data_IF_360269179087
#
_entry.id   IF_360269179087
#
_cell.length_a   1.000
_cell.length_b   1.000
_cell.length_c   1.000
_cell.angle_alpha   90.00
_cell.angle_beta   90.00
_cell.angle_gamma   90.00
#
_symmetry.space_group_name_H-M   'P 1'
#
loop_
_entity.id
_entity.type
_entity.pdbx_description
1 polymer ?
#
# COMPACT_ATOMS: atom_id res chain seq x y z
N UNK A 1 -6.89 -35.37 36.53
CA UNK A 1 -8.17 -34.72 35.99
C UNK A 1 -7.99 -34.51 34.80
N UNK A 2 -9.09 -34.54 33.28
CA UNK A 2 -8.44 -33.78 32.17
C UNK A 2 -8.38 -32.63 31.95
N UNK A 3 -7.51 -32.16 31.40
CA UNK A 3 -6.56 -30.70 30.78
C UNK A 3 -7.70 -30.06 30.28
N UNK A 4 -8.86 -30.49 29.63
CA UNK A 4 -9.67 -30.01 28.91
C UNK A 4 -11.30 -29.83 29.54
N UNK A 5 -11.42 -30.07 30.73
CA UNK A 5 -12.89 -29.92 31.26
C UNK A 5 -12.86 -28.54 31.96
N UNK A 6 -11.98 -27.46 31.89
CA UNK A 6 -12.35 -26.07 32.16
C UNK A 6 -12.87 -25.55 31.16
N UNK A 7 -12.89 -25.67 30.10
CA UNK A 7 -13.91 -25.37 28.87
C UNK A 7 -15.16 -25.41 29.08
N UNK A 8 -15.58 -26.86 30.10
CA UNK A 8 -16.90 -27.10 29.93
C UNK A 8 -17.38 -27.28 31.65
N UNK A 9 -16.81 -25.85 32.20
CA UNK A 9 -17.55 -25.67 33.66
C UNK A 9 -17.13 -26.82 34.75
N UNK A 10 -15.98 -27.17 34.67
CA UNK A 10 -15.19 -28.27 35.04
C UNK A 10 -16.26 -29.91 35.01
N UNK A 11 -16.97 -30.14 33.88
CA UNK A 11 -18.08 -31.32 34.11
C UNK A 11 -17.22 -32.23 33.28
N UNK A 12 -16.88 -33.03 33.92
CA UNK A 12 -16.49 -34.97 33.39
C UNK A 12 -17.78 -35.27 32.59
N UNK A 13 -17.67 -35.99 31.19
CA UNK A 13 -18.42 -36.41 30.28
C UNK A 13 -18.83 -35.43 29.75
N UNK A 14 -19.51 -35.94 28.55
CA UNK A 14 -19.95 -35.22 27.57
C UNK A 14 -21.86 -35.64 26.98
N UNK A 15 -22.54 -34.61 27.59
CA UNK A 15 -24.24 -35.39 27.35
C UNK A 15 -24.29 -35.39 25.73
N UNK A 16 -25.07 -36.00 25.45
CA UNK A 16 -25.40 -35.78 24.00
C UNK A 16 -26.16 -34.66 23.66
N UNK A 17 -25.99 -33.64 22.56
CA UNK A 17 -26.87 -32.54 21.82
C UNK A 17 -28.05 -32.68 22.11
N UNK A 18 -28.80 -32.12 22.79
CA UNK A 18 -30.42 -32.03 22.88
C UNK A 18 -30.83 -31.89 21.64
N UNK A 19 -31.95 -32.43 21.18
CA UNK A 19 -32.72 -32.20 19.85
C UNK A 19 -33.73 -31.46 19.86
N UNK A 20 -34.10 -30.21 18.92
CA UNK A 20 -34.84 -29.12 18.79
C UNK A 20 -35.84 -29.66 18.55
N UNK A 21 -37.22 -29.49 19.73
CA UNK A 21 -38.75 -29.69 19.12
C UNK A 21 -38.95 -29.09 17.81
N UNK A 22 -39.08 -27.71 17.86
CA UNK A 22 -39.13 -27.02 16.29
C UNK A 22 -37.90 -27.10 15.65
N UNK A 23 -37.92 -27.93 14.82
CA UNK A 23 -36.51 -27.88 13.25
C UNK A 23 -36.36 -26.21 13.03
N UNK A 24 -37.17 -25.98 12.22
CA UNK A 24 -37.45 -24.70 11.61
C UNK A 24 -37.67 -23.43 12.32
N UNK A 25 -37.61 -22.52 12.16
CA UNK A 25 -37.86 -20.89 12.87
C UNK A 25 -39.69 -21.02 12.76
N UNK A 26 -40.54 -20.25 13.65
CA UNK A 26 -41.87 -20.10 13.62
C UNK A 26 -42.17 -18.80 12.79
N UNK A 27 -43.24 -18.54 12.20
CA UNK A 27 -43.83 -17.36 11.53
C UNK A 27 -43.74 -16.15 12.78
N UNK A 28 -43.95 -16.34 13.79
CA UNK A 28 -44.11 -15.45 14.63
C UNK A 28 -42.74 -14.93 15.11
N UNK A 29 -41.57 -15.70 14.95
CA UNK A 29 -40.55 -15.38 15.15
C UNK A 29 -39.81 -13.67 13.99
N UNK A 30 -40.66 -12.86 14.22
CA UNK A 30 -41.03 -11.85 13.61
C UNK A 30 -38.93 -11.00 13.04
N UNK A 31 -38.26 -11.01 14.12
CA UNK A 31 -37.06 -10.41 13.57
C UNK A 31 -36.41 -11.42 12.26
N UNK A 32 -36.58 -12.73 12.66
CA UNK A 32 -35.58 -13.87 11.66
C UNK A 32 -36.47 -14.15 10.30
N UNK A 33 -37.89 -13.40 10.46
CA UNK A 33 -38.53 -13.14 9.47
C UNK A 33 -37.70 -12.05 8.19
N UNK A 34 -37.72 -10.54 9.13
CA UNK A 34 -37.39 -9.61 8.59
C UNK A 34 -35.91 -10.31 8.12
N UNK A 35 -34.73 -10.68 8.73
CA UNK A 35 -33.93 -11.13 8.56
C UNK A 35 -33.29 -11.66 7.02
N UNK A 36 -34.51 -12.64 6.72
CA UNK A 36 -34.93 -13.51 5.45
C UNK A 36 -35.00 -13.05 4.57
N UNK A 37 -36.25 -11.73 4.53
CA UNK A 37 -36.45 -11.11 3.78
C UNK A 37 -35.95 -9.91 3.52
N UNK A 38 -34.64 -9.64 4.68
CA UNK A 38 -33.98 -8.65 3.63
C UNK A 38 -32.60 -8.91 2.63
N UNK A 39 -32.71 -7.40 1.95
CA UNK A 39 -31.59 -7.53 0.57
C UNK A 39 -30.74 -7.81 1.02
N UNK A 40 -30.09 -9.07 0.51
CA UNK A 40 -28.78 -9.50 0.95
C UNK A 40 -28.01 -8.32 0.48
N UNK A 41 -26.81 -7.85 1.23
CA UNK A 41 -25.37 -7.02 0.72
C UNK A 41 -24.50 -7.45 -0.12
N UNK A 42 -24.14 -6.65 -0.81
CA UNK A 42 -23.33 -6.52 -2.46
C UNK A 42 -22.06 -6.02 -1.47
N UNK A 43 -20.87 -6.50 -2.21
CA UNK A 43 -19.49 -6.34 -1.44
C UNK A 43 -18.50 -6.76 -1.21
N UNK A 44 -17.57 -6.47 -0.37
CA UNK A 44 -16.47 -7.37 0.39
C UNK A 44 -17.28 -8.57 1.37
N UNK A 45 -18.31 -7.76 2.22
CA UNK A 45 -18.64 -8.65 2.88
C UNK A 45 -20.15 -9.03 1.81
N UNK A 46 -20.31 -9.41 1.38
CA UNK A 46 -21.13 -9.64 0.16
C UNK A 46 -21.82 -11.11 0.63
N UNK A 47 -23.18 -11.06 0.10
CA UNK A 47 -23.41 -12.47 0.06
C UNK A 47 -24.13 -13.04 -1.28
N UNK A 48 -23.52 -14.36 -1.80
CA UNK A 48 -24.13 -14.66 -3.21
C UNK A 48 -23.54 -13.91 -4.51
N UNK A 49 -24.18 -14.12 -5.53
CA UNK A 49 -23.41 -13.65 -6.57
C UNK A 49 -23.66 -11.79 -7.03
N UNK A 50 -22.57 -11.14 -7.59
CA UNK A 50 -22.90 -10.05 -7.99
C UNK A 50 -23.76 -10.18 -8.96
N UNK A 51 -23.87 -8.88 -9.06
CA UNK A 51 -24.93 -7.96 -10.16
C UNK A 51 -24.80 -8.32 -11.33
N UNK A 52 -25.10 -9.00 -12.35
CA UNK A 52 -24.27 -8.98 -14.25
C UNK A 52 -23.28 -10.43 -14.17
N UNK A 53 -23.15 -11.17 -12.79
CA UNK A 53 -22.06 -12.28 -12.54
C UNK A 53 -22.57 -13.24 -13.10
N UNK A 54 -22.46 -14.27 -14.34
CA UNK A 54 -22.76 -15.58 -13.99
C UNK A 54 -22.89 -16.70 -13.63
N UNK A 55 -23.80 -17.29 -12.82
CA UNK A 55 -23.39 -18.65 -12.08
C UNK A 55 -22.97 -19.77 -13.19
N UNK A 56 -22.52 -20.96 -12.31
CA UNK A 56 -22.22 -22.23 -13.22
C UNK A 56 -23.50 -22.74 -13.17
N UNK A 57 -23.36 -23.48 -14.41
CA UNK A 57 -24.35 -24.17 -15.25
C UNK A 57 -25.12 -25.65 -13.97
N UNK A 58 -26.19 -25.90 -13.80
CA UNK A 58 -26.64 -26.66 -13.15
C UNK A 58 -26.65 -26.30 -11.95
N UNK A 59 -26.15 -25.22 -11.21
CA UNK A 59 -26.58 -24.51 -9.87
C UNK A 59 -27.60 -23.59 -9.76
N UNK A 60 -27.80 -23.27 -8.62
CA UNK A 60 -28.61 -22.15 -8.28
C UNK A 60 -28.35 -21.08 -7.96
N UNK A 61 -28.26 -19.83 -8.43
CA UNK A 61 -27.75 -18.80 -7.89
C UNK A 61 -28.33 -17.88 -6.86
N UNK A 62 -29.48 -18.37 -6.46
CA UNK A 62 -29.78 -17.82 -5.01
C UNK A 62 -30.07 -18.99 -4.13
N UNK A 63 -29.90 -18.97 -2.81
CA UNK A 63 -30.08 -20.03 -1.85
C UNK A 63 -31.04 -20.38 -1.54
N UNK A 64 -31.89 -21.37 -1.39
CA UNK A 64 -32.96 -21.79 -1.08
C UNK A 64 -33.44 -20.96 0.10
N UNK A 65 -34.80 -20.70 0.30
CA UNK A 65 -35.51 -20.08 0.95
C UNK A 65 -35.77 -20.41 2.67
N UNK A 66 -35.58 -19.66 3.54
CA UNK A 66 -36.11 -20.72 4.90
C UNK A 66 -37.32 -21.23 4.71
N UNK A 67 -37.60 -22.10 5.36
CA UNK A 67 -38.84 -22.89 5.52
C UNK A 67 -39.57 -22.20 7.01
N UNK A 68 -40.47 -21.57 7.13
CA UNK A 68 -40.90 -20.86 8.12
C UNK A 68 -42.50 -21.38 8.60
N UNK A 69 -42.64 -22.01 9.64
CA UNK A 69 -43.34 -23.27 10.44
C UNK A 69 -44.58 -22.06 10.47
N UNK A 70 -45.69 -22.67 10.77
CA UNK A 70 -46.61 -22.13 11.42
C UNK A 70 -46.96 -23.54 11.95
N UNK A 71 -47.13 -23.13 13.63
CA UNK A 71 -46.90 -24.16 14.28
C UNK A 71 -48.59 -24.59 14.79
N UNK A 72 -49.45 -24.64 14.36
CA UNK A 72 -51.05 -25.01 14.35
C UNK A 72 -51.17 -25.35 13.17
N UNK A 73 -51.00 -25.25 11.82
CA UNK A 73 -50.61 -25.68 10.87
C UNK A 73 -49.97 -27.28 11.07
N UNK A 74 -48.48 -26.87 11.15
CA UNK A 74 -47.86 -28.64 11.51
C UNK A 74 -49.06 -28.62 12.94
N UNK A 75 -48.91 -28.49 13.78
CA UNK A 75 -50.08 -29.68 14.69
C UNK A 75 -51.32 -29.70 13.97
N UNK A 76 -51.95 -29.69 13.47
CA UNK A 76 -53.12 -29.90 12.52
C UNK A 76 -52.57 -30.95 11.15
N UNK A 77 -51.49 -31.53 10.85
CA UNK A 77 -50.89 -32.49 9.84
C UNK A 77 -50.36 -33.30 10.51
N UNK A 78 -49.48 -32.79 11.76
CA UNK A 78 -49.22 -33.77 12.67
C UNK A 78 -50.10 -34.95 13.58
N UNK A 79 -51.03 -34.46 14.04
CA UNK A 79 -51.80 -34.99 14.78
C UNK A 79 -53.20 -34.33 14.69
N UNK A 80 -53.86 -35.16 13.51
CA UNK A 80 -55.32 -35.01 13.44
C UNK A 80 -55.96 -35.58 14.04
N UNK A 81 -56.93 -34.58 14.41
CA UNK A 81 -58.33 -35.38 15.27
C UNK A 81 -58.98 -36.24 14.89
N UNK A 82 -59.50 -37.45 15.20
CA UNK A 82 -60.07 -38.79 14.08
C UNK A 82 -61.62 -37.95 14.03
N UNK A 83 -61.43 -38.27 12.77
CA UNK A 83 -62.99 -37.60 11.66
C UNK A 83 -64.35 -38.15 12.44
N UNK A 84 -63.93 -39.71 13.27
CA UNK A 84 -65.40 -40.66 13.23
C UNK A 84 -64.64 -40.62 14.96
N UNK A 85 -65.78 -40.82 15.54
CA UNK A 85 -65.74 -41.63 16.80
C UNK A 85 -65.97 -43.29 17.00
N UNK A 86 -65.32 -43.91 16.52
CA UNK A 86 -65.71 -45.14 16.35
C UNK A 86 -65.63 -45.58 17.62
N UNK A 87 -66.67 -46.75 17.62
CA UNK A 87 -67.49 -47.00 19.19
C UNK A 87 -66.58 -48.03 19.20
N UNK A 88 -66.33 -48.03 20.68
CA UNK A 88 -64.69 -48.92 20.94
C UNK A 88 -65.11 -50.30 21.44
N UNK A 89 -65.26 -51.21 20.68
CA UNK A 89 -65.83 -52.55 20.47
C UNK A 89 -65.43 -53.31 21.92
N UNK A 90 -64.07 -53.07 22.09
CA UNK A 90 -63.03 -53.50 22.96
C UNK A 90 -61.86 -53.18 24.01
N UNK A 91 -62.07 -53.58 25.38
CA UNK A 91 -60.82 -52.75 26.46
C UNK A 91 -59.65 -52.70 25.85
N UNK A 92 -59.16 -53.67 24.65
CA UNK A 92 -58.23 -53.07 24.47
C UNK A 92 -57.53 -51.95 23.39
N UNK A 93 -58.66 -52.19 22.45
CA UNK A 93 -59.18 -50.34 22.06
C UNK A 93 -59.39 -49.58 22.50
N UNK A 94 -59.76 -49.32 23.62
CA UNK A 94 -60.25 -48.06 24.59
C UNK A 94 -58.39 -47.78 25.30
N UNK A 95 -58.01 -48.65 25.49
CA UNK A 95 -56.73 -48.11 26.11
C UNK A 95 -55.68 -47.40 25.05
N UNK A 96 -55.60 -48.16 23.57
CA UNK A 96 -54.94 -47.82 22.07
C UNK A 96 -55.57 -46.14 21.91
N UNK A 97 -57.26 -46.46 21.90
CA UNK A 97 -57.62 -44.79 22.05
C UNK A 97 -57.09 -43.62 22.71
N UNK A 98 -57.60 -44.39 24.32
CA UNK A 98 -56.40 -43.67 25.44
C UNK A 98 -55.08 -42.85 25.16
N UNK A 99 -54.25 -44.10 24.83
CA UNK A 99 -52.77 -43.48 24.67
C UNK A 99 -52.76 -42.91 23.46
N UNK A 100 -53.17 -43.08 22.16
CA UNK A 100 -53.55 -41.91 21.54
C UNK A 100 -53.93 -40.82 21.97
N UNK A 101 -55.07 -40.46 22.66
CA UNK A 101 -55.02 -38.93 22.96
C UNK A 101 -53.81 -38.44 23.84
N UNK A 102 -53.75 -38.89 24.34
CA UNK A 102 -52.60 -38.65 25.35
C UNK A 102 -51.10 -38.17 24.41
N UNK A 103 -50.72 -38.77 23.89
CA UNK A 103 -49.51 -38.65 22.48
C UNK A 103 -50.17 -37.54 21.46
N UNK A 104 -51.41 -37.40 21.25
CA UNK A 104 -51.78 -35.99 20.84
C UNK A 104 -51.40 -34.99 21.71
N UNK A 105 -52.10 -35.08 22.68
CA UNK A 105 -52.24 -33.44 23.78
C UNK A 105 -50.78 -33.55 24.20
N UNK A 106 -49.72 -34.14 24.30
CA UNK A 106 -48.19 -34.05 24.88
C UNK A 106 -47.51 -33.46 23.69
N UNK A 107 -47.97 -33.93 22.45
CA UNK A 107 -47.28 -33.81 21.28
C UNK A 107 -47.39 -31.78 20.92
N UNK A 108 -49.17 -31.54 21.11
CA UNK A 108 -49.36 -30.25 20.90
C UNK A 108 -49.07 -29.51 21.77
N UNK A 109 -49.09 -30.03 22.95
CA UNK A 109 -48.57 -28.80 24.13
C UNK A 109 -46.93 -28.66 23.69
N UNK A 110 -46.43 -29.39 23.50
CA UNK A 110 -45.29 -29.55 23.41
C UNK A 110 -44.75 -28.50 22.27
N UNK A 111 -45.22 -28.57 21.23
CA UNK A 111 -45.00 -27.78 20.19
C UNK A 111 -45.48 -26.59 20.80
N UNK A 112 -46.17 -26.07 20.72
CA UNK A 112 -47.12 -24.48 22.01
C UNK A 112 -46.55 -24.14 22.94
N UNK A 113 -45.58 -24.92 23.50
CA UNK A 113 -44.69 -24.29 24.78
C UNK A 113 -43.20 -24.12 23.96
N UNK A 114 -42.58 -24.69 23.09
CA UNK A 114 -41.84 -24.78 22.54
C UNK A 114 -41.61 -23.38 21.81
N UNK A 115 -42.37 -23.03 20.88
CA UNK A 115 -42.65 -21.68 20.59
C UNK A 115 -42.84 -20.41 21.50
N UNK A 116 -43.53 -20.44 22.28
CA UNK A 116 -43.55 -19.43 23.52
C UNK A 116 -42.34 -19.68 24.11
N UNK A 117 -41.69 -20.36 24.42
CA UNK A 117 -39.87 -20.66 24.71
C UNK A 117 -39.06 -19.76 24.33
N UNK A 118 -38.91 -20.38 22.25
CA UNK A 118 -37.99 -19.63 21.70
C UNK A 118 -38.46 -17.70 21.50
N UNK A 119 -39.82 -17.45 21.63
CA UNK A 119 -40.46 -15.84 22.03
C UNK A 119 -39.72 -15.47 23.13
N UNK A 120 -40.13 -16.15 24.26
CA UNK A 120 -39.21 -15.67 25.54
C UNK A 120 -38.09 -15.38 24.93
N UNK A 121 -37.51 -16.23 24.66
CA UNK A 121 -35.72 -16.51 24.61
C UNK A 121 -35.17 -14.98 23.89
N UNK A 122 -36.13 -14.81 22.74
CA UNK A 122 -36.09 -13.55 21.92
C UNK A 122 -36.00 -12.85 22.45
N UNK A 123 -37.02 -12.57 23.12
CA UNK A 123 -37.52 -10.78 24.16
C UNK A 123 -35.96 -11.06 25.61
N UNK A 124 -35.86 -11.68 25.74
CA UNK A 124 -34.65 -11.62 26.79
C UNK A 124 -33.06 -11.45 26.29
N UNK A 125 -33.05 -11.83 24.80
CA UNK A 125 -32.08 -11.46 24.64
C UNK A 125 -31.85 -9.94 24.14
N UNK A 126 -33.05 -9.53 23.93
CA UNK A 126 -33.35 -7.87 22.82
C UNK A 126 -33.28 -7.30 24.12
N UNK A 127 -33.63 -7.46 25.51
CA UNK A 127 -33.54 -6.86 26.87
C UNK A 127 -32.10 -6.98 27.10
N UNK A 128 -31.79 -7.78 26.86
CA UNK A 128 -29.87 -8.15 27.60
C UNK A 128 -28.94 -6.93 26.49
N UNK A 129 -29.64 -7.02 25.40
CA UNK A 129 -28.69 -6.21 24.34
C UNK A 129 -28.98 -4.98 24.54
N UNK A 130 -30.16 -4.40 24.40
CA UNK A 130 -30.48 -3.00 25.44
C UNK A 130 -30.10 -2.24 26.35
N UNK A 131 -30.06 -3.09 27.65
CA UNK A 131 -28.87 -3.59 28.64
C UNK A 131 -27.70 -2.83 28.65
N UNK A 132 -26.77 -3.50 27.91
CA UNK A 132 -25.33 -4.15 27.27
C UNK A 132 -25.51 -2.40 26.52
N UNK A 133 -26.28 -1.94 25.70
CA UNK A 133 -25.68 -0.98 25.23
C UNK A 133 -25.98 0.28 25.88
N UNK A 134 -26.94 0.49 27.16
CA UNK A 134 -27.19 1.71 28.26
C UNK A 134 -25.77 1.29 29.04
N UNK A 135 -25.35 0.23 29.42
CA UNK A 135 -24.42 0.28 30.26
C UNK A 135 -23.24 0.85 29.50
N UNK A 136 -22.99 0.36 28.28
CA UNK A 136 -21.53 0.83 27.34
C UNK A 136 -21.69 2.41 27.51
N UNK A 137 -23.08 3.42 27.05
CA UNK A 137 -23.44 4.63 26.80
C UNK A 137 -22.85 5.35 28.08
N UNK A 138 -23.64 4.56 28.97
CA UNK A 138 -23.27 5.16 30.28
C UNK A 138 -21.57 5.05 30.89
N UNK A 139 -20.96 3.90 30.42
CA UNK A 139 -19.50 3.96 30.67
C UNK A 139 -18.21 4.82 29.70
N UNK A 140 -19.28 4.98 28.38
CA UNK A 140 -18.45 6.15 27.88
C UNK A 140 -18.57 7.44 27.49
N UNK A 141 -19.73 7.72 28.64
CA UNK A 141 -20.46 9.41 29.15
C UNK A 141 -19.53 9.39 30.53
N UNK A 142 -19.44 8.59 31.20
CA UNK A 142 -18.32 8.44 32.40
C UNK A 142 -16.85 8.79 32.07
N UNK A 143 -16.59 7.87 31.12
CA UNK A 143 -15.06 8.07 30.45
C UNK A 143 -14.90 9.71 30.38
N UNK A 144 -15.90 10.26 29.48
CA UNK A 144 -15.51 11.56 28.47
C UNK A 144 -15.81 12.64 29.40
N UNK A 145 -16.48 12.26 30.65
CA UNK A 145 -17.03 13.21 31.66
C UNK A 145 -15.22 14.23 31.93
N UNK A 146 -15.16 15.20 32.13
CA UNK A 146 -14.15 15.89 32.38
C UNK A 146 -13.66 15.79 33.91
N UNK A 147 -12.52 15.16 34.49
CA UNK A 147 -12.58 14.98 35.45
C UNK A 147 -11.31 16.07 36.03
N UNK A 148 -11.55 16.72 37.50
CA UNK A 148 -10.34 17.66 38.21
C UNK A 148 -8.98 17.49 37.54
N UNK A 149 -8.76 15.59 37.57
CA UNK A 149 -7.01 15.45 37.47
C UNK A 149 -6.95 15.26 36.54
N UNK A 150 -7.67 15.48 34.80
CA UNK A 150 -7.42 16.08 33.50
C UNK A 150 -6.29 16.82 33.48
N UNK A 151 -6.40 18.11 34.62
CA UNK A 151 -5.66 19.34 34.46
C UNK A 151 -4.00 18.96 34.96
N UNK A 152 -4.14 17.94 35.77
CA UNK A 152 -2.42 17.32 36.33
C UNK A 152 -2.01 16.22 34.88
N UNK A 153 -2.32 15.55 34.07
CA UNK A 153 -2.32 15.14 32.69
C UNK A 153 -1.31 16.45 31.82
N UNK A 154 -0.13 15.98 31.68
CA UNK A 154 0.09 17.06 30.66
C UNK A 154 -0.31 17.00 28.72
N UNK A 155 -0.79 17.79 28.52
CA UNK A 155 -1.93 17.93 27.44
C UNK A 155 -0.73 18.82 26.35
N UNK A 156 -0.59 18.08 25.13
CA UNK A 156 -0.53 18.66 23.96
C UNK A 156 -1.21 18.55 22.84
N UNK A 157 -2.15 19.03 23.32
CA UNK A 157 -3.42 19.74 22.20
C UNK A 157 -3.40 20.32 21.08
N UNK A 158 -1.85 21.28 21.06
CA UNK A 158 -1.92 21.76 19.77
C UNK A 158 -0.99 20.72 18.53
N UNK A 159 0.09 20.07 19.10
CA UNK A 159 0.96 18.97 18.62
C UNK A 159 -0.36 17.63 18.01
N UNK A 160 -0.92 17.45 18.73
CA UNK A 160 -2.17 16.42 18.03
C UNK A 160 -2.98 16.98 17.52
N UNK A 161 -3.50 17.88 17.77
CA UNK A 161 -4.75 18.63 16.57
C UNK A 161 -3.48 19.08 14.91
N UNK A 162 -2.12 19.34 14.99
CA UNK A 162 -1.59 19.72 14.37
C UNK A 162 -1.88 18.29 13.24
N UNK A 163 -1.76 18.73 11.97
CA UNK A 163 -2.07 17.81 10.93
C UNK A 163 -0.15 17.13 10.55
N UNK A 164 -0.10 15.94 10.79
CA UNK A 164 0.99 15.58 10.91
C UNK A 164 2.04 15.62 8.88
N UNK A 165 0.96 16.22 8.19
CA UNK A 165 1.79 17.06 7.24
C UNK A 165 1.23 17.99 6.47
N UNK A 166 1.96 19.40 6.62
CA UNK A 166 1.43 20.38 5.31
C UNK A 166 1.37 19.59 4.32
N UNK A 167 0.19 20.07 3.41
CA UNK A 167 0.17 20.06 1.67
C UNK A 167 1.03 21.16 1.54
N UNK A 168 1.87 20.86 0.17
CA UNK A 168 2.45 22.35 -0.41
C UNK A 168 1.50 23.07 -0.90
N UNK A 169 1.29 24.31 -1.29
CA UNK A 169 0.71 25.04 -1.99
C UNK A 169 0.99 24.62 -3.52
N UNK A 170 0.20 24.98 -4.50
CA UNK A 170 0.21 25.14 -5.75
C UNK A 170 1.72 25.82 -6.21
N UNK A 171 1.74 26.70 -5.95
CA UNK A 171 2.51 27.61 -5.50
C UNK A 171 4.31 27.28 -5.33
N UNK A 172 4.33 26.71 -4.49
CA UNK A 172 4.89 25.66 -3.76
C UNK A 172 5.80 25.02 -4.51
N UNK A 173 4.51 23.79 -5.11
CA UNK A 173 4.63 22.81 -6.04
C UNK A 173 5.72 23.53 -7.27
N UNK A 174 4.89 24.44 -8.12
CA UNK A 174 5.74 24.97 -9.18
C UNK A 174 7.20 25.46 -9.35
N UNK A 175 7.24 26.38 -7.67
CA UNK A 175 8.80 26.68 -7.55
C UNK A 175 9.77 25.00 -7.28
N UNK A 176 9.28 24.31 -6.54
CA UNK A 176 10.06 22.80 -6.59
C UNK A 176 10.22 22.22 -7.87
N UNK A 177 9.55 22.11 -8.81
CA UNK A 177 9.27 21.82 -10.24
C UNK A 177 10.29 22.34 -10.73
N UNK A 178 10.41 23.89 -11.18
CA UNK A 178 11.09 24.62 -11.80
C UNK A 178 12.47 24.36 -10.67
N UNK A 179 12.62 24.21 -9.54
CA UNK A 179 14.24 24.21 -9.59
C UNK A 179 15.08 22.69 -9.61
N UNK A 180 13.86 21.62 -9.92
CA UNK A 180 14.18 20.74 -10.34
C UNK A 180 14.49 20.38 -11.48
N UNK A 181 13.84 21.29 -12.63
CA UNK A 181 14.12 21.21 -14.15
C UNK A 181 15.38 22.00 -14.39
N UNK A 182 15.44 23.31 -13.84
CA UNK A 182 17.00 24.26 -13.96
C UNK A 182 17.97 23.02 -13.41
N UNK A 183 18.16 22.42 -11.98
CA UNK A 183 18.99 21.09 -11.66
C UNK A 183 19.61 20.13 -12.44
N UNK A 184 18.37 19.50 -13.34
CA UNK A 184 18.65 19.13 -14.64
C UNK A 184 18.84 19.49 -15.89
N UNK A 185 18.80 20.85 -15.84
CA UNK A 185 19.58 21.25 -17.02
C UNK A 185 20.30 21.85 -17.05
N UNK A 186 21.36 22.08 -15.95
CA UNK A 186 22.46 22.63 -15.40
C UNK A 186 23.53 21.38 -15.52
N UNK A 187 23.00 19.97 -15.25
CA UNK A 187 23.20 19.08 -15.39
C UNK A 187 23.44 18.47 -16.81
N UNK A 188 22.26 18.64 -17.49
CA UNK A 188 22.93 18.30 -18.89
C UNK A 188 23.88 18.69 -19.47
N UNK A 189 23.99 20.45 -19.41
CA UNK A 189 24.92 21.42 -19.72
C UNK A 189 26.45 20.64 -19.58
N UNK A 190 26.49 20.97 -18.07
CA UNK A 190 27.77 20.32 -17.77
C UNK A 190 27.91 19.09 -18.27
N UNK A 191 27.67 18.07 -18.83
CA UNK A 191 27.56 16.97 -19.56
C UNK A 191 27.99 17.30 -21.03
N UNK A 192 27.31 18.28 -21.57
CA UNK A 192 27.97 18.55 -22.97
C UNK A 192 28.93 19.27 -22.58
N UNK A 193 29.27 20.70 -22.10
CA UNK A 193 30.58 21.15 -21.68
C UNK A 193 31.82 20.00 -21.82
N UNK A 194 31.53 18.78 -20.98
CA UNK A 194 32.56 17.90 -20.44
C UNK A 194 32.89 17.14 -21.80
N UNK A 195 31.63 17.14 -22.66
CA UNK A 195 31.88 16.12 -24.06
C UNK A 195 32.50 17.36 -25.49
N UNK A 196 32.11 18.40 -25.16
CA UNK A 196 32.80 19.37 -25.78
C UNK A 196 34.29 19.65 -25.44
N UNK A 197 34.82 19.55 -24.38
CA UNK A 197 36.19 19.81 -23.84
C UNK A 197 36.85 18.73 -24.38
N UNK A 198 36.35 17.35 -24.48
CA UNK A 198 36.75 15.99 -24.88
C UNK A 198 36.82 16.01 -26.53
N UNK A 199 36.37 16.73 -27.49
CA UNK A 199 36.27 16.86 -28.24
C UNK A 199 37.42 17.61 -28.62
N UNK A 200 37.31 18.53 -28.44
CA UNK A 200 38.29 19.56 -28.38
C UNK A 200 40.15 19.15 -28.26
N UNK A 201 39.51 18.42 -26.81
CA UNK A 201 41.07 17.60 -26.82
C UNK A 201 41.61 16.82 -27.99
N UNK A 202 40.48 15.42 -28.58
CA UNK A 202 40.64 15.02 -29.20
C UNK A 202 41.16 15.47 -30.61
N UNK A 203 40.64 16.52 -30.86
CA UNK A 203 41.33 17.32 -32.10
C UNK A 203 42.27 17.89 -31.93
N UNK A 204 42.85 18.51 -31.05
CA UNK A 204 44.50 18.87 -31.19
C UNK A 204 45.17 17.47 -30.48
N UNK A 205 44.79 16.28 -30.04
CA UNK A 205 45.22 14.44 -29.93
C UNK A 205 45.76 14.41 -32.01
N UNK A 206 44.55 14.74 -32.49
CA UNK A 206 44.34 14.44 -33.90
C UNK A 206 45.76 14.51 -35.10
N UNK A 207 46.19 16.16 -34.17
CA UNK A 207 47.53 15.97 -35.24
C UNK A 207 48.64 14.78 -35.21
N UNK A 208 48.54 14.06 -34.15
CA UNK A 208 49.30 13.00 -33.61
C UNK A 208 48.65 11.87 -34.34
N UNK A 209 47.32 12.00 -35.06
CA UNK A 209 46.93 10.21 -35.23
C UNK A 209 47.15 9.81 -36.96
N UNK A 210 47.84 8.75 -36.88
CA UNK A 210 48.30 8.49 -38.35
C UNK A 210 46.67 7.74 -38.89
N UNK A 211 46.52 8.60 -39.77
CA UNK A 211 45.48 8.40 -40.97
C UNK A 211 45.19 7.74 -42.01
N UNK A 212 46.58 8.48 -42.66
CA UNK A 212 47.11 7.70 -44.23
C UNK A 212 48.11 7.07 -44.37
N UNK A 213 48.17 5.67 -45.11
CA UNK A 213 49.56 5.28 -45.08
C UNK A 213 50.89 5.53 -45.11
N UNK A 214 50.94 7.15 -46.17
CA UNK A 214 52.66 7.52 -45.81
C UNK A 214 52.68 8.04 -44.37
N UNK A 215 51.63 8.54 -43.83
CA UNK A 215 52.06 8.88 -42.32
C UNK A 215 52.71 7.75 -41.85
N UNK A 216 51.87 6.77 -41.74
CA UNK A 216 52.41 5.52 -41.04
C UNK A 216 53.90 5.05 -41.43
N UNK A 217 54.24 5.35 -42.41
CA UNK A 217 55.72 5.01 -42.95
C UNK A 217 56.68 6.03 -42.49
N UNK A 218 56.46 7.31 -42.36
CA UNK A 218 57.30 8.64 -41.64
C UNK A 218 57.01 8.03 -39.30
N UNK A 219 56.16 7.52 -39.18
CA UNK A 219 55.48 7.72 -38.35
C UNK A 219 56.72 6.20 -37.76
N UNK A 220 57.00 5.04 -38.56
CA UNK A 220 57.74 3.81 -38.58
C UNK A 220 59.23 4.07 -37.81
N UNK A 221 59.68 5.22 -38.99
CA UNK A 221 61.06 5.52 -39.14
C UNK A 221 61.19 6.59 -37.89
N UNK A 222 60.64 7.02 -37.78
CA UNK A 222 60.93 8.16 -36.79
C UNK A 222 60.68 7.09 -35.31
N UNK A 223 60.09 5.93 -35.09
CA UNK A 223 59.78 5.21 -33.86
C UNK A 223 60.77 4.45 -33.83
N UNK A 224 61.35 3.66 -34.81
CA UNK A 224 62.59 2.80 -34.87
C UNK A 224 63.97 3.40 -35.30
N UNK A 225 63.75 4.93 -35.29
CA UNK A 225 65.12 5.75 -35.83
C UNK A 225 65.49 5.13 -34.39
N UNK A 226 67.00 4.65 -34.66
CA UNK A 226 68.35 3.89 -33.41
C UNK A 226 67.78 4.99 -31.81
N UNK A 227 67.41 6.06 -31.78
CA UNK A 227 67.75 6.58 -30.28
C UNK A 227 66.40 6.53 -29.54
N UNK A 228 65.26 6.44 -30.14
CA UNK A 228 64.15 5.98 -29.26
C UNK A 228 63.19 4.14 -29.23
N UNK A 229 64.08 3.58 -30.21
CA UNK A 229 64.31 2.08 -29.63
C UNK A 229 65.29 1.56 -28.58
N UNK A 230 65.63 2.49 -27.47
CA UNK A 230 66.23 2.12 -26.00
C UNK A 230 65.37 2.68 -25.23
N UNK A 231 64.29 3.58 -25.65
CA UNK A 231 63.74 4.25 -24.66
C UNK A 231 62.43 3.20 -24.37
N UNK A 232 62.54 2.39 -25.04
CA UNK A 232 60.80 1.66 -24.86
C UNK A 232 61.52 0.44 -24.22
N UNK A 233 62.73 -0.28 -24.03
CA UNK A 233 63.01 -1.08 -23.70
C UNK A 233 63.13 -0.84 -22.14
N UNK A 234 63.12 0.19 -21.61
CA UNK A 234 63.08 0.85 -20.17
C UNK A 234 61.72 1.29 -18.90
N UNK A 235 61.00 1.21 -19.87
CA UNK A 235 59.80 1.25 -19.06
C UNK A 235 58.67 0.28 -19.17
N UNK A 236 58.41 -0.37 -18.67
CA UNK A 236 57.38 -1.13 -18.18
C UNK A 236 56.70 -1.34 -16.12
N UNK A 237 57.61 0.03 -15.68
CA UNK A 237 56.92 -0.04 -14.36
C UNK A 237 57.01 1.67 -13.58
N UNK A 238 56.19 2.62 -14.19
CA UNK A 238 56.16 3.52 -13.66
C UNK A 238 54.77 4.00 -13.57
N UNK A 239 54.03 3.73 -12.68
CA UNK A 239 52.66 3.66 -12.33
C UNK A 239 52.00 4.91 -11.45
N UNK A 240 53.03 5.20 -10.42
CA UNK A 240 52.41 6.12 -9.49
C UNK A 240 53.23 7.09 -9.31
N UNK A 241 54.49 7.43 -9.65
CA UNK A 241 54.81 9.21 -9.34
C UNK A 241 54.39 10.04 -10.59
N UNK A 242 53.85 9.20 -11.72
CA UNK A 242 53.33 10.39 -13.02
C UNK A 242 51.93 10.32 -12.56
N UNK A 243 51.31 10.08 -11.78
CA UNK A 243 49.56 10.49 -11.33
C UNK A 243 49.50 11.67 -10.93
N UNK A 244 50.86 11.55 -9.93
CA UNK A 244 50.86 12.72 -9.10
C UNK A 244 51.14 14.79 -10.51
N UNK A 245 52.02 13.98 -11.15
CA UNK A 245 52.11 15.27 -12.00
C UNK A 245 50.98 15.38 -13.50
N UNK A 246 50.42 14.13 -13.17
CA UNK A 246 49.50 14.38 -14.56
C UNK A 246 47.77 14.35 -13.60
N UNK A 247 47.75 14.53 -12.28
CA UNK A 247 46.79 14.94 -12.16
C UNK A 247 47.18 16.67 -11.66
N UNK A 248 48.16 17.27 -11.26
CA UNK A 248 48.89 18.84 -11.04
C UNK A 248 48.57 19.13 -12.49
N UNK A 249 48.52 18.50 -13.93
CA UNK A 249 48.40 19.15 -15.38
C UNK A 249 47.32 19.54 -15.41
N UNK A 250 46.91 18.25 -14.81
CA UNK A 250 45.05 18.18 -15.31
C UNK A 250 44.36 19.48 -14.34
N UNK A 251 44.94 19.91 -13.51
CA UNK A 251 44.51 20.72 -12.20
C UNK A 251 44.96 22.24 -13.02
N UNK A 252 46.25 22.37 -13.43
CA UNK A 252 46.78 23.90 -13.94
C UNK A 252 45.98 24.37 -15.27
N UNK A 253 45.59 23.01 -16.32
CA UNK A 253 44.48 23.00 -17.62
C UNK A 253 43.47 23.29 -16.65
N UNK A 254 42.83 23.11 -16.31
CA UNK A 254 41.19 23.63 -15.50
C UNK A 254 41.21 24.76 -14.96
N UNK A 255 42.34 25.32 -14.57
CA UNK A 255 42.43 26.61 -13.65
C UNK A 255 42.63 27.95 -15.04
N UNK A 256 43.42 27.38 -15.64
CA UNK A 256 43.73 28.16 -16.96
C UNK A 256 42.90 28.04 -18.34
N UNK A 257 42.39 26.81 -18.56
CA UNK A 257 41.07 26.34 -19.51
C UNK A 257 41.90 26.02 -20.27
N UNK A 258 42.89 25.79 -20.46
CA UNK A 258 43.98 24.72 -21.52
C UNK A 258 44.43 23.55 -21.43
N UNK A 259 44.37 22.87 -23.04
CA UNK A 259 44.55 21.60 -22.65
C UNK A 259 46.13 20.76 -23.12
N UNK A 260 46.72 19.93 -22.78
CA UNK A 260 47.62 19.17 -22.69
C UNK A 260 48.65 19.66 -22.52
N UNK A 261 48.89 20.22 -20.97
CA UNK A 261 49.32 21.04 -19.98
C UNK A 261 50.02 22.29 -20.57
N UNK A 262 49.19 23.25 -21.10
CA UNK A 262 49.31 24.38 -21.43
C UNK A 262 49.27 24.73 -22.65
N UNK A 263 49.84 23.50 -23.72
CA UNK A 263 50.15 23.95 -25.40
C UNK A 263 49.16 24.21 -26.18
N UNK A 264 47.79 23.85 -25.93
CA UNK A 264 46.66 24.20 -26.84
C UNK A 264 45.51 25.28 -25.68
N UNK A 265 44.83 25.83 -26.22
CA UNK A 265 43.20 26.20 -26.29
C UNK A 265 42.75 25.18 -25.96
N UNK A 266 42.03 25.93 -24.52
CA UNK A 266 41.22 25.06 -24.35
C UNK A 266 39.56 25.76 -24.71
N UNK A 267 38.45 24.64 -23.92
CA UNK A 267 36.94 25.02 -24.65
C UNK A 267 36.31 26.20 -24.16
N UNK A 268 36.98 26.96 -22.71
CA UNK A 268 36.36 28.82 -22.39
C UNK A 268 37.12 29.45 -23.31
N UNK A 269 38.67 29.40 -23.84
CA UNK A 269 39.19 29.95 -24.88
C UNK A 269 38.59 29.94 -26.31
N UNK A 270 38.37 28.86 -26.72
CA UNK A 270 37.05 28.29 -27.97
C UNK A 270 36.10 29.25 -27.94
N UNK A 271 35.13 29.08 -27.11
CA UNK A 271 33.85 29.49 -26.43
C UNK A 271 34.15 31.04 -27.04
N UNK A 272 34.89 31.86 -25.98
CA UNK A 272 35.06 33.17 -25.92
C UNK A 272 35.57 33.67 -27.49
N UNK A 273 36.34 33.03 -28.19
CA UNK A 273 36.86 33.26 -29.84
C UNK A 273 35.40 33.17 -30.51
N UNK A 274 34.37 32.08 -30.35
CA UNK A 274 33.50 32.02 -31.60
C UNK A 274 32.25 33.07 -30.67
N UNK A 275 32.46 33.62 -28.91
CA UNK A 275 31.53 34.39 -28.83
C UNK A 275 31.59 35.84 -29.47
N UNK A 276 32.98 36.14 -29.83
CA UNK A 276 32.98 37.31 -30.36
C UNK A 276 33.58 38.25 -29.44
N UNK A 277 33.75 37.66 -28.14
CA UNK A 277 34.19 38.97 -27.04
C UNK A 277 35.96 38.84 -26.82
N UNK A 278 36.17 38.00 -27.59
CA UNK A 278 38.39 38.43 -27.65
C UNK A 278 38.38 39.42 -28.74
N UNK A 279 37.62 39.41 -29.56
CA UNK A 279 37.51 40.75 -30.75
C UNK A 279 37.27 41.45 -30.57
N UNK A 280 35.92 41.93 -29.39
CA UNK A 280 36.15 43.11 -28.88
C UNK A 280 36.91 43.64 -28.45
N UNK A 281 37.94 43.05 -27.29
CA UNK A 281 38.88 43.29 -26.66
C UNK A 281 40.26 43.47 -27.76
N UNK A 282 40.54 42.92 -28.31
CA UNK A 282 41.71 43.40 -29.38
C UNK A 282 41.36 44.65 -30.11
N UNK A 283 40.45 45.32 -30.21
CA UNK A 283 39.81 46.62 -30.84
C UNK A 283 40.30 48.00 -30.08
N UNK A 284 39.67 47.75 -28.49
CA UNK A 284 40.13 48.78 -27.30
C UNK A 284 41.45 49.27 -27.13
N UNK A 285 41.75 50.21 -28.08
CA UNK A 285 43.38 50.49 -27.74
C UNK A 285 43.69 51.02 -26.45
N UNK A 286 44.57 50.00 -25.76
CA UNK A 286 45.09 50.82 -24.34
C UNK A 286 44.93 51.61 -23.51
N UNK A 287 44.93 52.43 -22.08
CA UNK A 287 45.45 53.58 -22.18
C UNK A 287 46.52 53.49 -21.55
N UNK A 288 47.15 54.77 -22.59
CA UNK A 288 48.75 55.04 -22.40
C UNK A 288 48.89 55.01 -20.50
N UNK A 289 49.90 54.41 -20.43
CA UNK A 289 51.20 54.09 -19.24
C UNK A 289 51.52 55.31 -18.80
N UNK A 290 51.55 56.11 -18.09
CA UNK A 290 51.72 57.34 -17.75
C UNK A 290 50.92 58.13 -16.79
N UNK A 291 50.98 57.58 -15.49
CA UNK A 291 50.81 57.99 -14.21
C UNK A 291 50.83 57.62 -12.81
N UNK A 292 52.73 56.78 -12.61
CA UNK A 292 52.82 57.15 -10.75
C UNK A 292 52.38 58.72 -10.60
N UNK A 293 51.56 58.38 -9.25
CA UNK A 293 51.31 59.52 -8.62
C UNK A 293 52.40 59.47 -7.09
N UNK A 294 52.65 60.83 -6.77
CA UNK A 294 54.31 61.04 -5.96
C UNK A 294 53.60 60.41 -4.82
N UNK A 295 54.82 59.71 -4.23
CA UNK A 295 54.57 59.64 -2.61
C UNK A 295 54.74 60.72 -1.47
N UNK A 296 53.16 60.94 -1.00
CA UNK A 296 53.43 62.01 -0.02
C UNK A 296 52.65 60.88 1.20
#
# INVERSE_FOLDING_TARGET
>A
MGKGIAKFGFKSGILPKPRPILKHPTWKMTAKVQEAQAPKPKGPSGVGYADNIAHPAGSRREPEPVKFIDVEEMIKATVPEPQQAPEVASKQQAAKRRLAAMRREYLSDAFRAEERRLLRQEELLRQRQQLLEEENRRQLAEASRERASDLTIPTLEALVNAPLMRQRTPEEQQLVDLKRKHNREVLALRLQERRMAQLVSLYHAAEEYIVTEPQLLRHIDDVFSSENAHTLKKRPLVSSANRENDNERAVLDTLFGTVAAGRFDGLPAVRDFLAGEQRAAASTPAPDSASQPPVN
#
